data_IF_294825238542
#
_entry.id   IF_294825238542
#
_cell.length_a   1.000
_cell.length_b   1.000
_cell.length_c   1.000
_cell.angle_alpha   90.00
_cell.angle_beta   90.00
_cell.angle_gamma   90.00
#
_symmetry.space_group_name_H-M   'P 1'
#
loop_
_entity.id
_entity.type
_entity.pdbx_description
1 polymer ?
#
# COMPACT_ATOMS: atom_id res chain seq x y z
N UNK A 1 -4.71 4.02 26.80
CA UNK A 1 -4.46 2.68 26.43
C UNK A 1 -5.90 2.24 25.54
N UNK A 2 -6.22 2.17 24.18
CA UNK A 2 -7.33 1.53 23.92
C UNK A 2 -7.64 0.23 23.26
N UNK A 3 -7.75 -1.14 23.51
CA UNK A 3 -7.86 -2.13 22.32
C UNK A 3 -9.20 -2.28 22.06
N UNK A 4 -8.98 -2.02 20.46
CA UNK A 4 -10.28 -2.67 19.74
C UNK A 4 -10.16 -4.27 20.02
N UNK A 5 -11.55 -4.48 20.02
CA UNK A 5 -11.94 -5.73 20.00
C UNK A 5 -11.96 -6.53 18.74
N UNK A 6 -11.34 -7.66 18.51
CA UNK A 6 -11.61 -8.07 16.91
C UNK A 6 -12.98 -8.38 17.00
N UNK A 7 -13.21 -8.69 15.79
CA UNK A 7 -14.54 -8.58 14.93
C UNK A 7 -15.34 -7.47 15.67
N UNK A 8 -14.45 -5.85 15.96
CA UNK A 8 -14.92 -4.52 15.67
C UNK A 8 -15.23 -4.48 14.48
N UNK A 9 -16.59 -3.25 13.83
CA UNK A 9 -17.24 -2.89 13.04
C UNK A 9 -17.05 -1.27 12.88
N UNK A 10 -15.91 -0.74 12.78
CA UNK A 10 -16.15 0.22 13.08
C UNK A 10 -16.42 1.04 11.26
N UNK A 11 -17.67 1.46 11.24
CA UNK A 11 -18.43 2.09 9.97
C UNK A 11 -19.22 3.57 9.26
N UNK A 12 -19.23 3.98 8.79
CA UNK A 12 -20.34 5.16 8.45
C UNK A 12 -20.06 6.33 8.85
N UNK A 13 -19.09 6.63 9.52
CA UNK A 13 -18.65 7.64 10.98
C UNK A 13 -18.00 9.06 9.77
N UNK A 14 -18.11 9.84 9.84
CA UNK A 14 -17.48 11.45 9.47
C UNK A 14 -16.69 12.11 10.78
N UNK A 15 -16.05 12.65 10.87
CA UNK A 15 -14.90 12.94 11.61
C UNK A 15 -14.11 13.90 10.86
N UNK A 16 -13.45 15.11 11.86
CA UNK A 16 -12.28 15.67 11.47
C UNK A 16 -10.91 15.09 11.55
N UNK A 17 -10.97 14.18 12.60
CA UNK A 17 -9.73 13.22 12.79
C UNK A 17 -10.02 11.74 12.77
N UNK A 18 -9.56 10.87 12.00
CA UNK A 18 -9.73 9.24 12.40
C UNK A 18 -11.25 9.07 12.25
N UNK A 19 -11.23 8.74 10.78
CA UNK A 19 -13.17 8.64 11.21
C UNK A 19 -13.26 7.67 11.32
N UNK A 20 -13.27 6.75 12.26
CA UNK A 20 -13.24 5.49 12.70
C UNK A 20 -12.52 5.47 13.87
N UNK A 21 -11.04 5.60 14.16
CA UNK A 21 -10.36 5.65 15.46
C UNK A 21 -9.26 7.06 14.89
N UNK A 22 -9.24 7.87 16.18
CA UNK A 22 -8.19 8.69 16.73
C UNK A 22 -6.96 8.26 17.76
N UNK A 23 -5.83 8.08 17.83
CA UNK A 23 -5.47 7.78 18.59
C UNK A 23 -4.46 9.90 19.07
N UNK A 24 -4.63 10.17 20.10
CA UNK A 24 -3.91 12.04 19.84
C UNK A 24 -3.33 11.64 21.24
N UNK A 25 -2.68 13.13 21.86
CA UNK A 25 -2.24 13.04 23.62
C UNK A 25 -1.34 11.99 23.97
N UNK A 26 -0.94 11.32 23.10
CA UNK A 26 0.15 10.23 24.13
C UNK A 26 -1.05 9.16 24.20
N UNK A 27 -1.98 8.78 23.67
CA UNK A 27 -2.89 8.15 23.60
C UNK A 27 -2.61 6.86 22.45
N UNK A 28 -2.74 5.27 23.12
CA UNK A 28 -2.11 4.54 22.41
C UNK A 28 -3.85 3.59 22.10
N UNK A 29 -3.97 3.27 20.87
CA UNK A 29 -4.18 1.99 19.94
C UNK A 29 -4.25 0.71 19.70
N UNK A 30 -4.58 -0.48 19.85
CA UNK A 30 -4.17 -1.86 19.29
C UNK A 30 -5.32 -2.32 18.52
N UNK A 31 -4.97 -2.96 17.61
CA UNK A 31 -6.26 -3.71 16.62
C UNK A 31 -5.52 -4.90 16.98
N UNK A 32 -6.33 -6.17 17.74
CA UNK A 32 -5.27 -6.82 17.99
C UNK A 32 -5.24 -8.11 16.72
N UNK A 33 -6.60 -8.04 16.09
CA UNK A 33 -7.03 -9.05 15.06
C UNK A 33 -8.70 -8.67 14.74
N UNK A 34 -8.72 -9.25 13.50
CA UNK A 34 -10.49 -9.13 12.63
C UNK A 34 -11.07 -7.73 12.89
N UNK A 35 -10.46 -6.87 12.91
CA UNK A 35 -11.41 -5.59 13.35
C UNK A 35 -11.40 -5.14 11.72
N UNK A 36 -13.10 -4.45 11.30
CA UNK A 36 -12.89 -3.52 9.74
C UNK A 36 -12.96 -1.97 10.26
N UNK A 37 -12.36 -1.17 10.00
CA UNK A 37 -12.36 0.16 9.90
C UNK A 37 -12.40 0.38 7.96
N UNK A 38 -13.90 0.54 8.04
CA UNK A 38 -14.81 0.97 6.56
C UNK A 38 -15.49 1.73 6.51
N UNK A 39 -16.09 2.70 5.42
CA UNK A 39 -16.46 3.54 4.79
C UNK A 39 -16.72 4.63 5.63
N UNK A 40 -15.62 5.30 5.89
CA UNK A 40 -15.56 6.45 6.69
C UNK A 40 -14.63 7.39 6.35
N UNK A 41 -15.35 8.53 6.44
CA UNK A 41 -14.98 9.78 6.06
C UNK A 41 -13.99 10.82 7.22
N UNK A 42 -13.06 11.30 6.82
CA UNK A 42 -12.27 12.19 7.23
C UNK A 42 -11.44 13.58 6.85
N UNK A 43 -11.38 14.54 7.58
CA UNK A 43 -10.19 15.34 6.60
C UNK A 43 -8.73 14.65 6.82
N UNK A 44 -8.58 14.45 8.42
CA UNK A 44 -7.25 13.26 8.21
C UNK A 44 -7.56 11.69 8.69
N UNK A 45 -7.07 10.89 8.03
CA UNK A 45 -7.10 9.46 8.13
C UNK A 45 -8.71 9.18 8.53
N UNK A 46 -9.02 8.54 7.46
CA UNK A 46 -10.64 8.33 6.26
C UNK A 46 -11.08 7.10 8.07
N UNK A 47 -9.96 6.55 7.90
CA UNK A 47 -10.01 4.97 9.04
C UNK A 47 -9.59 5.64 10.41
N UNK A 48 -8.23 5.81 10.18
CA UNK A 48 -7.71 6.06 11.33
C UNK A 48 -6.60 7.58 11.30
N UNK A 49 -6.65 8.02 12.54
CA UNK A 49 -5.67 9.51 12.93
C UNK A 49 -4.56 9.02 13.91
N UNK A 50 -3.67 9.89 13.78
CA UNK A 50 -2.49 8.90 15.18
C UNK A 50 -1.89 10.68 14.60
N UNK A 51 -1.84 11.11 16.07
CA UNK A 51 -0.96 12.32 16.31
C UNK A 51 -0.67 12.80 17.37
N UNK A 52 -0.02 13.64 18.13
CA UNK A 52 0.43 14.45 18.98
C UNK A 52 0.38 13.57 20.44
N UNK A 53 2.37 12.62 19.70
CA UNK A 53 2.41 11.35 20.25
C UNK A 53 1.97 10.42 20.69
N UNK A 54 0.58 10.20 19.87
CA UNK A 54 -0.51 8.73 19.67
C UNK A 54 0.52 7.71 19.14
N UNK A 55 -0.23 6.76 19.54
CA UNK A 55 0.45 5.13 18.75
C UNK A 55 -0.13 4.24 18.38
N UNK A 56 -0.53 3.87 17.31
CA UNK A 56 -0.93 2.88 16.63
C UNK A 56 -0.35 1.67 16.47
N UNK A 57 -0.62 -0.10 16.92
CA UNK A 57 -0.14 -0.97 16.79
C UNK A 57 -1.24 -2.20 16.26
N UNK A 58 -0.91 -2.82 15.09
CA UNK A 58 -1.77 -3.64 14.64
C UNK A 58 -0.99 -5.22 14.65
N UNK A 59 -0.69 -5.93 15.72
CA UNK A 59 -0.60 -7.17 15.76
C UNK A 59 -1.06 -8.50 15.05
N UNK A 60 -2.20 -8.32 14.73
CA UNK A 60 -3.35 -8.80 13.66
C UNK A 60 -3.82 -8.52 12.86
N UNK A 61 -4.65 -9.26 12.33
CA UNK A 61 -5.46 -9.24 11.01
C UNK A 61 -6.70 -7.89 11.00
N UNK A 62 -5.79 -6.85 9.98
CA UNK A 62 -6.87 -5.30 9.87
C UNK A 62 -7.08 -5.09 9.22
N UNK A 63 -9.17 -4.52 8.74
CA UNK A 63 -9.24 -4.36 6.99
C UNK A 63 -9.64 -2.91 7.82
N UNK A 64 -8.54 -1.92 6.68
CA UNK A 64 -9.01 -1.23 6.78
C UNK A 64 -9.33 -0.20 5.32
N UNK A 65 -10.31 -0.22 5.20
CA UNK A 65 -11.14 -0.25 3.47
C UNK A 65 -12.10 0.61 3.39
N UNK A 66 -12.54 1.26 2.15
CA UNK A 66 -13.46 2.07 2.10
C UNK A 66 -13.18 3.37 2.16
N UNK A 67 -12.28 4.11 3.17
CA UNK A 67 -12.46 4.99 3.89
C UNK A 67 -12.10 6.10 2.68
N UNK A 68 -12.39 7.57 2.99
CA UNK A 68 -11.69 8.94 2.76
C UNK A 68 -11.64 9.43 3.17
N UNK A 69 -10.21 10.27 2.88
CA UNK A 69 -10.17 11.64 3.59
C UNK A 69 -9.23 12.83 2.84
N UNK A 70 -9.09 13.81 2.88
CA UNK A 70 -8.22 14.54 2.20
C UNK A 70 -6.62 14.64 2.70
N UNK A 71 -6.16 13.77 3.83
CA UNK A 71 -4.16 13.06 3.85
C UNK A 71 -5.20 12.17 4.94
N UNK A 72 -4.50 10.63 4.08
CA UNK A 72 -4.53 9.13 4.80
C UNK A 72 -5.99 8.52 4.48
N UNK A 73 -6.24 8.35 3.48
CA UNK A 73 -7.71 7.63 2.93
C UNK A 73 -8.00 6.72 4.06
N UNK A 74 -6.90 5.25 4.20
CA UNK A 74 -7.32 4.68 5.31
C UNK A 74 -6.79 5.36 6.47
N UNK A 75 -5.22 5.70 6.65
CA UNK A 75 -4.65 5.90 7.95
C UNK A 75 -3.88 7.36 7.81
N UNK A 76 -3.92 8.06 8.76
CA UNK A 76 -2.99 9.48 8.46
C UNK A 76 -2.30 9.63 10.05
N UNK A 77 -1.11 9.56 9.61
CA UNK A 77 -0.05 9.62 11.11
C UNK A 77 0.70 11.14 10.76
N UNK A 78 0.13 12.12 11.17
CA UNK A 78 0.66 13.25 11.52
C UNK A 78 1.61 13.25 12.55
N UNK A 79 2.22 14.61 12.57
CA UNK A 79 3.99 14.67 13.25
C UNK A 79 3.58 14.41 15.04
N UNK A 80 4.47 13.63 14.99
CA UNK A 80 4.60 12.54 16.58
C UNK A 80 3.72 11.74 16.44
N UNK A 81 2.98 11.01 15.65
CA UNK A 81 2.01 10.36 15.59
C UNK A 81 2.98 9.16 15.03
N UNK A 82 2.91 7.40 15.91
CA UNK A 82 3.31 6.57 15.61
C UNK A 82 2.33 5.36 14.99
N UNK A 83 2.99 4.46 14.36
CA UNK A 83 2.17 3.34 13.09
C UNK A 83 3.64 2.44 13.33
N UNK A 84 2.83 0.89 13.98
CA UNK A 84 3.64 -0.22 13.96
C UNK A 84 2.44 -1.29 13.48
N UNK A 85 2.87 -1.93 12.12
CA UNK A 85 2.17 -2.85 11.75
C UNK A 85 2.91 -4.02 11.38
N UNK A 86 3.21 -4.55 12.41
CA UNK A 86 4.42 -6.20 12.82
C UNK A 86 3.74 -6.96 13.69
N UNK A 87 3.74 -7.76 13.58
CA UNK A 87 3.79 -9.45 14.34
C UNK A 87 4.30 -9.30 15.74
N UNK A 88 3.63 -9.59 16.90
CA UNK A 88 4.77 -9.51 17.88
C UNK A 88 5.61 -10.33 17.67
N UNK A 89 6.78 -10.03 18.57
CA UNK A 89 8.42 -10.79 18.79
C UNK A 89 7.97 -11.92 19.23
N UNK A 90 7.62 -13.32 18.72
CA UNK A 90 7.43 -14.19 19.40
C UNK A 90 8.80 -15.13 20.33
N UNK A 91 9.59 -14.74 21.17
CA UNK A 91 10.70 -14.75 22.00
C UNK A 91 10.57 -16.24 21.80
N UNK A 92 11.85 -16.55 20.52
CA UNK A 92 12.85 -18.06 20.66
C UNK A 92 11.81 -18.79 19.47
N UNK A 93 11.00 -18.78 19.11
CA UNK A 93 10.28 -19.28 17.68
C UNK A 93 11.30 -18.48 16.39
N UNK A 94 12.12 -19.15 15.70
CA UNK A 94 12.14 -19.05 14.56
C UNK A 94 10.89 -19.90 13.38
N UNK A 95 9.96 -19.26 13.92
CA UNK A 95 8.67 -19.56 13.07
C UNK A 95 8.85 -18.98 11.89
N UNK A 96 9.44 -19.51 10.56
CA UNK A 96 9.62 -19.61 9.13
C UNK A 96 7.69 -19.35 9.07
N UNK A 97 7.14 -18.40 9.54
CA UNK A 97 5.87 -18.55 9.08
C UNK A 97 5.38 -17.96 7.25
N UNK A 98 4.78 -18.72 6.53
CA UNK A 98 5.25 -18.30 5.30
C UNK A 98 4.17 -17.00 5.29
N UNK A 99 4.89 -15.78 4.58
CA UNK A 99 4.33 -14.41 5.00
C UNK A 99 3.27 -13.89 4.61
N UNK A 100 2.50 -13.97 5.60
CA UNK A 100 0.99 -14.20 5.52
C UNK A 100 0.61 -12.72 6.31
N UNK A 101 -0.59 -12.17 5.44
CA UNK A 101 -0.43 -10.57 5.57
C UNK A 101 -1.62 -10.51 6.86
N UNK A 102 -1.52 -9.13 7.58
CA UNK A 102 -1.81 -9.07 8.79
C UNK A 102 -2.86 -7.72 8.71
N UNK A 103 -2.52 -7.05 7.69
CA UNK A 103 -2.85 -5.91 7.29
C UNK A 103 -3.81 -5.29 6.08
N UNK A 104 -4.97 -5.07 5.63
CA UNK A 104 -5.65 -5.30 4.34
C UNK A 104 -5.51 -3.72 4.44
N UNK A 105 -5.06 -2.79 4.12
CA UNK A 105 -4.74 -1.48 3.19
C UNK A 105 -5.82 -1.39 1.62
N UNK A 106 -7.23 -1.23 1.71
CA UNK A 106 -7.48 -1.52 0.58
C UNK A 106 -9.02 -0.57 0.19
N UNK A 107 -8.83 -0.19 -0.89
CA UNK A 107 -9.71 0.46 -1.52
C UNK A 107 -10.04 1.71 -1.25
N UNK A 108 -9.31 2.73 -0.09
CA UNK A 108 -9.29 3.80 0.25
C UNK A 108 -8.69 5.11 -0.90
N UNK A 109 -9.41 6.07 -0.52
CA UNK A 109 -9.15 7.16 -1.65
C UNK A 109 -8.66 8.80 -0.49
N UNK A 110 -7.58 9.42 -0.88
CA UNK A 110 -6.84 10.40 -0.37
C UNK A 110 -7.14 11.66 -1.90
N UNK A 111 -6.40 12.81 -0.65
CA UNK A 111 -5.35 13.62 -1.88
C UNK A 111 -3.66 13.15 -1.61
N UNK A 112 -3.37 12.74 -0.44
CA UNK A 112 -2.37 12.45 -0.15
C UNK A 112 -2.35 11.06 0.66
N UNK A 113 -2.35 10.30 0.43
CA UNK A 113 -1.47 8.86 0.75
C UNK A 113 -2.80 8.03 0.84
N UNK A 114 -3.63 7.20 -0.08
CA UNK A 114 -4.83 6.74 -0.27
C UNK A 114 -4.99 5.57 1.36
N UNK A 115 -3.99 4.56 1.17
CA UNK A 115 -4.02 3.76 1.72
C UNK A 115 -3.49 4.43 3.21
N UNK A 116 -2.15 5.47 3.00
CA UNK A 116 -1.37 5.80 4.53
C UNK A 116 -0.85 7.04 3.77
N UNK A 117 -1.14 8.11 4.72
CA UNK A 117 -0.28 9.32 5.01
C UNK A 117 0.69 9.23 6.32
N UNK A 118 1.83 9.58 5.87
CA UNK A 118 3.14 9.69 6.58
C UNK A 118 3.82 10.79 6.71
N UNK A 119 3.91 11.55 7.82
CA UNK A 119 4.54 12.43 8.36
C UNK A 119 4.96 12.28 10.16
N UNK A 120 4.93 11.31 10.51
CA UNK A 120 5.65 10.71 11.94
C UNK A 120 6.47 9.33 11.47
N UNK A 121 6.35 8.28 12.19
CA UNK A 121 6.65 7.08 12.28
C UNK A 121 6.28 6.10 12.04
N UNK A 122 6.73 5.44 11.02
CA UNK A 122 6.19 4.16 10.48
C UNK A 122 6.92 2.97 10.03
N UNK A 123 6.35 1.86 10.93
CA UNK A 123 6.84 0.56 10.34
C UNK A 123 5.72 -0.24 9.67
N UNK A 124 6.08 -0.65 8.33
CA UNK A 124 4.85 -1.42 8.32
C UNK A 124 5.45 -3.65 7.49
N UNK A 125 5.42 -4.16 8.26
CA UNK A 125 5.49 -5.74 7.88
C UNK A 125 4.00 -6.21 7.79
N UNK A 126 4.39 -7.02 6.90
CA UNK A 126 3.62 -8.17 6.29
C UNK A 126 1.66 -7.53 6.00
N UNK A 127 2.19 -6.91 5.26
CA UNK A 127 0.89 -6.06 4.48
C UNK A 127 0.50 -5.71 3.43
N UNK A 128 -0.89 -5.62 2.94
CA UNK A 128 -1.52 -5.46 1.51
C UNK A 128 -1.92 -4.33 1.47
N UNK A 129 -1.17 -3.51 0.56
CA UNK A 129 -2.37 -2.15 -0.09
C UNK A 129 -2.32 -2.53 -1.07
N UNK A 130 -3.93 -2.76 -1.40
CA UNK A 130 -4.44 -2.74 -2.80
C UNK A 130 -5.72 -1.80 -3.08
N UNK A 131 -5.45 -1.65 -4.40
CA UNK A 131 -6.05 -0.71 -5.03
C UNK A 131 -6.62 0.94 -4.35
N UNK A 132 -5.63 1.32 -3.59
CA UNK A 132 -5.85 2.79 -3.14
C UNK A 132 -5.49 3.94 -3.83
N UNK A 133 -6.08 4.94 -3.71
CA UNK A 133 -6.12 6.53 -5.04
C UNK A 133 -5.51 7.16 -4.13
N UNK A 134 -4.67 8.57 -4.57
CA UNK A 134 -4.45 9.15 -4.21
C UNK A 134 -3.86 10.05 -5.14
N UNK A 135 -3.67 11.23 -5.18
CA UNK A 135 -3.12 12.28 -5.83
C UNK A 135 -2.00 12.21 -6.06
N UNK A 136 -1.20 11.79 -4.79
CA UNK A 136 0.12 11.03 -4.77
C UNK A 136 0.39 9.92 -3.89
N UNK A 137 1.16 9.02 -4.03
CA UNK A 137 1.05 8.11 -2.90
C UNK A 137 0.38 7.30 -3.07
N UNK A 138 -0.56 6.81 -3.89
CA UNK A 138 -2.00 5.60 -4.39
C UNK A 138 -1.55 4.88 -3.11
N UNK A 139 -0.72 4.27 -2.97
CA UNK A 139 -0.83 3.24 -1.05
C UNK A 139 -0.30 4.04 0.17
N UNK A 140 1.18 5.01 -0.39
CA UNK A 140 1.30 5.51 0.05
C UNK A 140 2.05 6.90 -0.05
N UNK A 141 1.77 8.07 0.65
CA UNK A 141 2.75 8.73 0.72
C UNK A 141 3.72 9.29 1.76
N UNK A 142 4.86 9.15 1.69
CA UNK A 142 5.86 9.89 3.27
C UNK A 142 6.28 11.31 2.83
N UNK A 143 5.23 12.23 3.59
CA UNK A 143 6.22 13.51 3.67
C UNK A 143 6.75 13.80 4.73
N UNK A 144 7.48 15.12 3.95
CA UNK A 144 8.60 16.07 5.18
C UNK A 144 8.90 15.93 6.58
N UNK A 145 9.79 15.20 7.06
CA UNK A 145 10.11 15.01 8.19
C UNK A 145 9.42 13.65 8.65
N UNK A 146 8.99 12.53 7.94
CA UNK A 146 8.20 10.92 7.58
C UNK A 146 9.17 10.14 7.97
N UNK A 147 9.66 9.23 8.51
CA UNK A 147 10.38 8.23 8.28
C UNK A 147 9.23 6.85 8.10
N UNK A 148 9.41 5.96 7.13
CA UNK A 148 8.84 5.35 6.48
C UNK A 148 9.93 3.71 6.61
N UNK A 149 10.00 2.39 7.13
CA UNK A 149 9.90 1.25 6.60
C UNK A 149 9.01 0.48 6.20
N UNK A 150 9.32 0.00 5.60
CA UNK A 150 8.31 -1.32 4.85
C UNK A 150 9.02 -2.43 4.42
N UNK A 151 8.52 -3.25 4.59
CA UNK A 151 9.12 -4.87 4.83
C UNK A 151 7.69 -6.26 4.53
N UNK A 152 8.38 -7.39 4.00
CA UNK A 152 7.52 -8.26 3.32
C UNK A 152 5.97 -7.45 3.21
N UNK A 153 5.95 -7.13 2.13
CA UNK A 153 4.80 -5.96 1.94
C UNK A 153 4.27 -5.96 0.31
N UNK A 154 3.10 -6.53 -0.02
CA UNK A 154 2.70 -5.75 -1.31
C UNK A 154 1.98 -5.15 -1.62
N UNK A 155 2.26 -4.39 -2.60
CA UNK A 155 1.90 -3.23 -3.10
C UNK A 155 1.21 -3.60 -4.46
N UNK A 156 -0.53 -3.73 -4.44
CA UNK A 156 -0.98 -4.14 -5.53
C UNK A 156 -2.00 -3.10 -6.74
N UNK A 157 -2.01 -2.56 -7.49
CA UNK A 157 -3.16 -1.67 -8.21
C UNK A 157 -3.00 -0.46 -7.83
N UNK A 158 -2.16 -0.13 -6.40
CA UNK A 158 -2.44 1.49 -6.02
C UNK A 158 -2.16 2.20 -7.27
N UNK A 159 -3.00 3.41 -7.04
CA UNK A 159 -2.72 4.52 -8.39
C UNK A 159 -2.96 6.09 -7.84
N UNK A 160 -2.03 6.53 -8.11
CA UNK A 160 -2.03 8.37 -8.42
C UNK A 160 -2.43 8.89 -9.36
N UNK A 161 -3.41 9.52 -9.07
CA UNK A 161 -4.01 10.26 -10.09
C UNK A 161 -3.69 11.69 -10.13
N UNK A 162 -2.40 11.77 -10.96
CA UNK A 162 -1.86 12.97 -11.26
C UNK A 162 -2.99 14.55 -11.12
N UNK A 163 -3.20 14.81 -9.57
CA UNK A 163 -4.62 15.90 -9.87
C UNK A 163 -4.06 17.30 -10.22
N UNK A 164 -3.02 17.87 -10.10
CA UNK A 164 -2.56 18.78 -10.61
C UNK A 164 -0.99 19.55 -10.59
N UNK A 165 -0.11 18.24 -10.27
CA UNK A 165 1.24 18.79 -10.35
C UNK A 165 2.30 17.94 -11.78
N UNK A 166 2.34 19.26 -12.49
CA UNK A 166 3.05 19.16 -13.77
C UNK A 166 4.82 19.06 -13.57
N UNK A 167 4.71 18.97 -11.99
CA UNK A 167 6.50 18.77 -11.67
C UNK A 167 6.99 17.78 -10.36
N UNK A 168 5.64 17.15 -9.83
CA UNK A 168 6.16 15.83 -9.30
C UNK A 168 6.15 14.13 -9.71
N UNK A 169 6.70 13.78 -10.14
CA UNK A 169 6.44 11.98 -10.22
C UNK A 169 5.61 11.46 -9.11
N UNK A 170 4.48 10.98 -8.92
CA UNK A 170 3.70 10.58 -8.23
C UNK A 170 3.90 9.04 -8.26
N UNK A 171 4.51 8.24 -7.12
CA UNK A 171 4.59 6.94 -6.55
C UNK A 171 3.00 5.93 -6.56
N UNK A 172 2.48 5.86 -7.46
CA UNK A 172 0.88 4.70 -6.96
C UNK A 172 1.01 4.04 -5.77
N UNK A 173 2.31 3.68 -6.07
CA UNK A 173 2.36 2.55 -4.59
C UNK A 173 2.87 3.40 -3.37
N UNK A 174 4.38 4.24 -3.44
CA UNK A 174 4.52 5.14 -2.38
C UNK A 174 5.67 5.67 -2.98
N UNK A 175 4.94 7.22 -2.90
CA UNK A 175 5.87 8.57 -2.71
C UNK A 175 6.16 9.23 -2.26
N UNK A 176 7.20 9.26 -1.87
CA UNK A 176 8.38 10.22 -0.70
C UNK A 176 8.91 11.57 -1.14
N UNK A 177 8.74 12.30 -0.19
CA UNK A 177 9.41 14.32 -0.62
C UNK A 177 10.96 13.87 0.19
N UNK A 178 11.40 14.45 -0.60
CA UNK A 178 13.00 15.12 -0.47
C UNK A 178 13.56 14.94 0.97
N UNK A 179 12.78 15.13 2.17
CA UNK A 179 13.18 15.37 3.52
C UNK A 179 12.52 14.54 4.72
N UNK A 180 11.92 12.94 3.34
CA UNK A 180 11.37 12.33 4.19
C UNK A 180 12.58 10.71 3.81
N UNK A 181 12.35 9.82 4.95
CA UNK A 181 13.05 8.83 4.89
C UNK A 181 12.10 7.76 4.63
N UNK A 182 12.81 6.76 3.39
CA UNK A 182 11.39 5.71 2.94
C UNK A 182 12.54 4.39 2.79
N UNK A 183 12.70 3.13 3.35
CA UNK A 183 13.45 2.13 3.15
C UNK A 183 12.35 1.13 3.42
N UNK A 184 13.02 0.05 2.30
CA UNK A 184 11.53 -0.99 1.49
C UNK A 184 12.78 -2.04 1.35
N UNK A 185 12.20 -3.85 1.89
CA UNK A 185 12.84 -4.94 1.36
C UNK A 185 11.83 -5.89 1.40
N UNK A 186 12.00 -6.99 0.55
CA UNK A 186 11.46 -7.86 0.42
C UNK A 186 9.74 -7.77 0.21
N UNK A 187 9.87 -6.41 -0.43
CA UNK A 187 8.07 -6.33 -0.86
C UNK A 187 7.95 -6.34 -2.30
N UNK A 188 6.74 -6.66 -2.70
CA UNK A 188 6.09 -6.62 -4.30
C UNK A 188 5.54 -5.47 -4.21
N UNK A 189 5.64 -4.63 -5.85
CA UNK A 189 5.04 -3.89 -5.78
C UNK A 189 4.38 -4.46 -8.00
N UNK A 190 2.98 -4.34 -7.51
CA UNK A 190 2.24 -4.94 -9.07
C UNK A 190 1.56 -3.96 -9.38
N UNK A 191 1.11 -3.81 -10.59
CA UNK A 191 -0.03 -3.14 -11.19
C UNK A 191 0.10 -1.52 -10.88
N UNK A 192 0.98 -1.01 -10.13
CA UNK A 192 0.86 0.54 -9.49
C UNK A 192 0.70 1.32 -10.45
N UNK A 193 0.09 2.70 -10.73
CA UNK A 193 0.06 3.54 -11.43
C UNK A 193 0.36 4.95 -11.27
N UNK A 194 1.23 6.18 -11.54
CA UNK A 194 1.77 5.53 -13.06
C UNK A 194 3.38 5.12 -12.70
N UNK A 195 4.08 4.72 -11.79
CA UNK A 195 5.43 4.49 -11.25
C UNK A 195 4.83 3.89 -10.34
N UNK A 196 5.48 2.60 -9.72
CA UNK A 196 5.38 2.20 -8.31
C UNK A 196 5.91 2.82 -7.04
N UNK A 197 6.94 3.48 -7.07
CA UNK A 197 7.78 4.25 -6.20
C UNK A 197 8.61 5.42 -6.92
N UNK A 198 8.00 7.09 -6.35
CA UNK A 198 8.27 8.26 -6.74
C UNK A 198 9.01 8.58 -5.46
N UNK A 199 9.78 9.90 -6.20
CA UNK A 199 11.05 10.12 -4.60
C UNK A 199 12.39 9.66 -3.84
N UNK A 200 12.87 10.23 -2.94
CA UNK A 200 14.08 9.32 -2.18
C UNK A 200 13.62 7.90 -1.88
N UNK A 201 14.19 6.87 -2.00
CA UNK A 201 13.71 5.97 -0.86
C UNK A 201 15.46 5.20 -0.86
N UNK A 202 15.64 4.14 0.04
CA UNK A 202 16.69 3.47 0.19
C UNK A 202 16.42 1.80 -0.32
N UNK A 203 16.97 1.20 -1.18
CA UNK A 203 16.39 -0.39 -1.87
C UNK A 203 17.45 -1.40 -0.69
N UNK A 204 17.22 -1.86 0.40
CA UNK A 204 17.65 -3.04 1.18
C UNK A 204 17.74 -4.42 1.00
N UNK A 205 17.11 -4.41 -0.49
CA UNK A 205 17.00 -5.92 -1.01
C UNK A 205 15.47 -6.62 -1.34
N UNK A 206 15.57 -7.53 -1.90
CA UNK A 206 14.39 -8.63 -2.06
C UNK A 206 13.37 -8.13 -2.72
N UNK A 207 13.34 -6.90 -2.71
CA UNK A 207 12.18 -6.40 -3.94
C UNK A 207 11.45 -6.23 -5.46
N UNK A 208 10.47 -6.57 -5.49
CA UNK A 208 10.22 -7.37 -6.78
C UNK A 208 9.44 -6.25 -7.67
N UNK A 209 9.24 -6.10 -8.69
CA UNK A 209 8.57 -4.86 -9.40
C UNK A 209 8.33 -5.79 -10.84
N UNK A 210 6.55 -5.64 -10.89
CA UNK A 210 5.63 -6.52 -12.26
C UNK A 210 6.21 -7.47 -12.12
N UNK A 211 6.38 -8.54 -11.60
CA UNK A 211 6.60 -9.79 -11.89
C UNK A 211 6.57 -10.64 -13.39
N UNK A 212 7.43 -10.72 -13.78
CA UNK A 212 6.99 -11.35 -15.51
C UNK A 212 5.83 -12.44 -15.50
N UNK A 213 5.14 -12.30 -16.47
CA UNK A 213 4.36 -13.30 -16.61
C UNK A 213 3.12 -13.51 -15.70
N UNK A 214 3.34 -13.10 -14.59
CA UNK A 214 2.28 -12.90 -13.85
C UNK A 214 1.60 -11.62 -14.07
N UNK A 215 0.82 -11.24 -14.71
CA UNK A 215 -0.12 -10.21 -14.94
C UNK A 215 -1.33 -9.40 -14.29
N UNK A 216 -1.65 -10.07 -13.49
CA UNK A 216 -2.86 -10.36 -12.07
C UNK A 216 -2.10 -10.19 -10.84
N UNK A 217 -0.65 -10.43 -10.84
CA UNK A 217 -0.07 -10.55 -9.41
C UNK A 217 -0.52 -11.33 -8.67
N UNK A 218 -1.47 -12.33 -8.45
CA UNK A 218 -2.27 -13.74 -8.18
C UNK A 218 -0.83 -14.52 -7.77
N UNK A 219 0.51 -14.37 -7.82
CA UNK A 219 1.69 -15.33 -7.37
C UNK A 219 1.38 -16.56 -8.43
N UNK A 220 1.18 -16.63 -9.09
CA UNK A 220 0.80 -17.79 -10.18
C UNK A 220 0.36 -17.21 -11.42
N UNK A 221 1.64 -17.90 -12.25
CA UNK A 221 1.81 -18.23 -13.65
C UNK A 221 0.65 -18.75 -14.47
N UNK A 222 -1.05 -18.52 -14.92
CA UNK A 222 -2.27 -19.74 -15.12
C UNK A 222 -2.86 -18.89 -16.34
N UNK A 223 -3.80 -19.19 -16.29
CA UNK A 223 -5.22 -19.25 -17.36
C UNK A 223 -5.04 -17.75 -16.91
N UNK A 224 -5.36 -16.77 -16.08
CA UNK A 224 -6.10 -15.89 -15.87
C UNK A 224 -4.91 -15.05 -16.62
N UNK A 225 -3.52 -14.98 -16.37
CA UNK A 225 -2.46 -14.49 -16.80
C UNK A 225 -2.73 -14.42 -18.55
N UNK A 226 -2.52 -15.61 -18.96
CA UNK A 226 -2.95 -15.74 -20.36
C UNK A 226 -4.49 -14.98 -21.15
N UNK A 227 -5.38 -15.34 -20.17
CA UNK A 227 -6.53 -14.15 -20.30
C UNK A 227 -6.28 -12.56 -20.08
N UNK A 228 -5.36 -12.30 -19.30
CA UNK A 228 -4.98 -10.40 -20.00
C UNK A 228 -3.94 -10.33 -20.92
N UNK A 229 -3.26 -11.04 -21.35
CA UNK A 229 -2.28 -11.29 -22.23
C UNK A 229 -2.95 -11.33 -23.35
N UNK A 230 -3.95 -11.80 -23.72
CA UNK A 230 -4.60 -12.19 -25.10
C UNK A 230 -5.59 -10.73 -24.88
N UNK A 231 -6.21 -10.00 -23.59
CA UNK A 231 -6.88 -8.94 -23.79
C UNK A 231 -6.14 -7.86 -24.39
N UNK A 232 -5.28 -7.20 -24.19
CA UNK A 232 -4.00 -6.65 -24.81
C UNK A 232 -3.24 -6.85 -26.11
N UNK A 233 -3.43 -7.98 -26.55
CA UNK A 233 -2.91 -8.70 -27.87
C UNK A 233 -3.22 -7.00 -28.96
N UNK A 234 -1.61 -6.89 -29.72
CA UNK A 234 -1.49 -6.04 -30.39
C UNK A 234 -0.69 -5.10 -30.18
N UNK A 235 -0.56 -3.85 -30.93
CA UNK A 235 0.74 -2.70 -30.56
C UNK A 235 -0.15 -2.03 -29.17
N UNK A 236 1.24 -1.96 -28.59
CA UNK A 236 1.06 -1.13 -26.83
C UNK A 236 0.95 0.54 -27.66
N UNK A 237 -0.21 1.14 -27.06
CA UNK A 237 -0.50 2.32 -27.17
C UNK A 237 1.02 3.08 -26.60
N UNK A 238 1.30 2.74 -25.66
CA UNK A 238 2.41 3.34 -24.30
C UNK A 238 3.19 1.98 -24.11
N UNK A 239 4.49 2.15 -24.50
CA UNK A 239 5.86 0.94 -24.05
C UNK A 239 6.12 1.35 -23.34
N UNK A 240 5.74 2.31 -22.28
CA UNK A 240 6.05 2.16 -20.83
C UNK A 240 5.28 1.78 -19.82
N UNK A 241 4.12 1.50 -20.01
CA UNK A 241 2.95 1.31 -19.63
C UNK A 241 1.88 -0.06 -20.73
N UNK A 242 2.45 -1.02 -21.05
CA UNK A 242 1.79 -2.29 -21.58
C UNK A 242 2.43 -3.44 -20.75
N UNK A 243 2.11 -3.77 -19.57
CA UNK A 243 2.14 -5.00 -18.61
C UNK A 243 2.72 -6.18 -19.27
N UNK A 244 1.65 -6.82 -20.48
CA UNK A 244 1.59 -7.79 -21.38
C UNK A 244 2.64 -7.96 -22.41
N UNK A 245 3.36 -6.85 -22.73
CA UNK A 245 4.55 -7.17 -23.87
C UNK A 245 5.58 -7.68 -22.78
N UNK A 246 6.16 -8.54 -22.80
CA UNK A 246 6.50 -9.42 -21.78
C UNK A 246 8.00 -9.51 -22.77
N UNK A 247 8.80 -8.95 -23.77
CA UNK A 247 9.83 -9.21 -24.08
C UNK A 247 9.77 -7.77 -24.92
N UNK A 248 9.53 -6.79 -24.64
CA UNK A 248 9.34 -5.20 -24.15
C UNK A 248 9.60 -4.65 -25.77
N UNK A 249 9.16 -5.56 -26.84
CA UNK A 249 9.42 -5.04 -28.04
C UNK A 249 8.09 -4.28 -28.53
N UNK A 250 7.13 -3.50 -27.62
CA UNK A 250 5.95 -2.78 -28.10
C UNK A 250 4.86 -3.51 -28.57
N UNK A 251 5.03 -4.23 -28.70
CA UNK A 251 3.72 -5.55 -29.51
C UNK A 251 3.14 -6.87 -28.79
N UNK A 252 2.33 -6.75 -27.93
CA UNK A 252 1.73 -8.05 -27.38
C UNK A 252 1.42 -8.58 -28.68
N UNK A 253 2.54 -9.78 -29.14
CA UNK A 253 2.11 -11.05 -29.47
C UNK A 253 2.64 -12.46 -29.47
N UNK A 254 3.02 -13.08 -30.14
CA UNK A 254 2.97 -15.06 -29.95
C UNK A 254 4.47 -14.99 -29.00
N UNK A 255 5.29 -13.91 -29.11
CA UNK A 255 6.34 -14.03 -28.63
C UNK A 255 6.26 -13.78 -27.03
N UNK A 256 5.38 -12.70 -26.71
CA UNK A 256 5.20 -12.89 -25.02
C UNK A 256 4.39 -13.79 -24.52
N UNK A 257 3.14 -14.35 -25.71
CA UNK A 257 2.52 -15.93 -25.65
C UNK A 257 3.58 -16.66 -24.64
N UNK A 258 4.73 -16.61 -25.49
CA UNK A 258 5.98 -17.69 -25.56
C UNK A 258 6.18 -17.62 -24.19
N UNK A 259 7.07 -16.65 -23.58
CA UNK A 259 7.72 -16.04 -22.19
C UNK A 259 6.34 -16.44 -21.32
N UNK A 260 5.20 -16.34 -21.41
CA UNK A 260 4.18 -16.65 -20.31
C UNK A 260 4.47 -17.96 -20.28
N UNK A 261 4.27 -18.50 -21.26
CA UNK A 261 4.12 -20.33 -21.02
C UNK A 261 5.49 -20.61 -20.43
N UNK A 262 6.58 -20.41 -20.89
CA UNK A 262 8.02 -20.59 -19.89
C UNK A 262 8.14 -20.39 -18.80
N UNK A 263 6.91 -19.58 -17.86
CA UNK A 263 6.97 -19.21 -16.70
C UNK A 263 5.67 -20.16 -16.21
N UNK A 264 5.15 -20.65 -17.07
CA UNK A 264 3.68 -21.61 -16.17
C UNK A 264 3.60 -22.32 -15.22
N UNK A 265 3.17 -22.09 -14.49
CA UNK A 265 2.86 -23.17 -13.28
C UNK A 265 2.83 -22.52 -11.55
#
# INVERSE_FOLDING_TARGET
SVQIPGDAFIQNNTAEFGGGVAAMDGGSVQIPGDAFIQNNTAEFGGGVAVMDGGSMQIPGDAFIQNNTAQTGGGIAIEPGGGLEIKRPEMDGATAAFPSEVIAFIQNNTAEFGGGLFNKGDATIEDALFENNQANAGGGVYNATGGTLLVQNTEFIGNSAVDGTSLLLTTGGAISTEENATTEVMNSLFCLNTPDAIAGPWEDLGGNQFNPASDLNCDGVVNVFDLLLLLENWGACDDPGDCPADLNGDGQVNVFDLLSLLENWG
#
